data_IF_819747414914
#
_entry.id   IF_819747414914
#
_cell.length_a   1.000
_cell.length_b   1.000
_cell.length_c   1.000
_cell.angle_alpha   90.00
_cell.angle_beta   90.00
_cell.angle_gamma   90.00
#
_symmetry.space_group_name_H-M   'P 1'
#
loop_
_entity.id
_entity.type
_entity.pdbx_description
1 polymer ?
#
# COMPACT_ATOMS: atom_id res chain seq x y z
N UNK A 1 -15.58 4.07 -22.61
CA UNK A 1 -15.47 4.49 -21.34
C UNK A 1 -16.16 4.11 -20.08
N UNK A 2 -15.68 3.72 -19.53
CA UNK A 2 -15.80 2.47 -17.96
C UNK A 2 -14.62 2.90 -17.27
N UNK A 3 -13.53 3.60 -17.45
CA UNK A 3 -12.62 4.04 -16.99
C UNK A 3 -13.19 4.33 -15.38
N UNK A 4 -14.36 5.36 -15.09
CA UNK A 4 -14.49 5.85 -13.95
C UNK A 4 -14.43 5.08 -12.83
N UNK A 5 -14.67 3.75 -12.21
CA UNK A 5 -14.49 3.22 -11.44
C UNK A 5 -13.74 2.71 -11.05
N UNK A 6 -12.95 2.37 -11.53
CA UNK A 6 -11.30 2.06 -11.82
C UNK A 6 -10.07 2.68 -11.10
N UNK A 7 -9.95 4.14 -11.62
CA UNK A 7 -9.57 5.51 -11.05
C UNK A 7 -10.20 5.56 -9.95
N UNK A 8 -11.24 5.41 -9.30
CA UNK A 8 -11.70 5.59 -8.34
C UNK A 8 -10.96 4.53 -6.99
N UNK A 9 -10.87 3.46 -7.34
CA UNK A 9 -10.39 2.32 -6.62
C UNK A 9 -8.77 2.99 -6.59
N UNK A 10 -8.24 3.02 -7.33
CA UNK A 10 -6.83 3.67 -7.08
C UNK A 10 -6.42 4.58 -6.42
N UNK A 11 -7.63 5.79 -6.74
CA UNK A 11 -7.54 6.89 -6.07
C UNK A 11 -7.18 6.97 -4.74
N UNK A 12 -8.71 6.15 -4.43
CA UNK A 12 -8.76 5.75 -2.93
C UNK A 12 -7.53 5.21 -2.28
N UNK A 13 -7.16 3.92 -2.59
CA UNK A 13 -6.11 3.27 -2.47
C UNK A 13 -4.56 3.68 -2.59
N UNK A 14 -4.39 4.90 -3.42
CA UNK A 14 -3.17 6.00 -3.24
C UNK A 14 -2.74 6.80 -2.23
N UNK A 15 -4.27 7.76 -2.05
CA UNK A 15 -4.67 8.33 -0.65
C UNK A 15 -4.21 7.85 0.45
N UNK A 16 -4.94 6.30 0.51
CA UNK A 16 -4.73 5.75 2.04
C UNK A 16 -3.64 5.07 2.24
N UNK A 17 -2.61 5.07 1.44
CA UNK A 17 -1.18 4.89 1.61
C UNK A 17 -0.45 5.73 1.56
N UNK A 18 -0.64 6.85 1.10
CA UNK A 18 -0.47 8.76 1.28
C UNK A 18 -0.38 9.09 2.55
N UNK A 19 -2.04 9.01 3.08
CA UNK A 19 -1.66 9.56 4.36
C UNK A 19 -1.50 8.20 5.98
N UNK A 20 -1.35 6.78 5.36
CA UNK A 20 -0.28 6.04 6.12
C UNK A 20 0.77 6.18 6.28
N UNK A 21 1.51 6.37 5.35
CA UNK A 21 3.34 7.01 5.40
C UNK A 21 3.24 8.80 6.09
N UNK A 22 2.63 9.25 5.83
CA UNK A 22 2.59 10.63 5.66
C UNK A 22 2.34 10.65 7.64
N UNK A 23 1.43 10.06 8.30
CA UNK A 23 1.17 10.20 9.53
C UNK A 23 2.11 8.60 10.51
N UNK A 24 2.08 7.90 9.73
CA UNK A 24 2.93 6.73 10.47
C UNK A 24 4.20 6.44 10.17
N UNK A 25 5.03 7.41 9.81
CA UNK A 25 6.43 7.19 9.43
C UNK A 25 7.07 7.44 10.74
N UNK A 26 6.71 8.30 11.27
CA UNK A 26 6.91 8.84 12.86
C UNK A 26 6.75 8.09 13.49
N UNK A 27 5.65 7.14 13.71
CA UNK A 27 5.84 6.32 14.70
C UNK A 27 6.33 4.45 14.41
N UNK A 28 6.77 4.81 13.26
CA UNK A 28 7.70 3.13 12.48
C UNK A 28 8.95 3.79 13.20
N UNK A 29 9.43 4.67 12.85
CA UNK A 29 10.50 5.27 13.06
C UNK A 29 11.12 4.74 15.13
N UNK A 30 10.01 5.24 16.19
CA UNK A 30 9.75 5.30 17.31
C UNK A 30 10.13 3.37 17.01
N UNK A 31 9.27 2.88 16.52
CA UNK A 31 9.44 1.29 16.72
C UNK A 31 10.47 0.37 16.09
N UNK A 32 11.51 0.44 15.48
CA UNK A 32 12.78 0.11 14.82
C UNK A 32 13.38 -0.25 15.88
N UNK A 33 13.59 0.46 17.16
CA UNK A 33 14.68 -0.02 18.48
C UNK A 33 14.45 -1.84 18.86
N UNK A 34 13.22 -1.27 18.75
CA UNK A 34 12.11 -3.22 19.11
C UNK A 34 12.66 -4.38 17.96
N UNK A 35 12.68 -3.87 16.70
CA UNK A 35 12.86 -4.80 15.29
C UNK A 35 14.43 -4.95 15.79
N UNK A 36 15.34 -4.01 15.30
CA UNK A 36 16.34 -4.09 15.34
C UNK A 36 17.14 -5.01 16.85
N UNK A 37 16.44 -4.76 17.94
CA UNK A 37 17.13 -5.39 19.18
C UNK A 37 16.64 -7.27 19.10
N UNK A 38 15.44 -7.14 18.80
CA UNK A 38 14.65 -8.54 17.91
C UNK A 38 15.83 -9.53 16.89
N UNK A 39 16.29 -8.80 16.30
CA UNK A 39 17.80 -9.05 15.32
C UNK A 39 19.11 -9.35 15.91
N UNK A 40 19.21 -8.92 17.41
CA UNK A 40 20.59 -9.46 18.40
C UNK A 40 21.40 -7.92 17.19
N UNK A 41 21.07 -6.88 16.51
CA UNK A 41 21.65 -5.73 16.76
C UNK A 41 22.54 -5.75 15.16
N UNK A 42 21.94 -6.85 14.29
CA UNK A 42 22.50 -7.23 13.01
C UNK A 42 22.60 -5.95 12.28
N UNK A 43 23.79 -5.81 11.50
CA UNK A 43 23.81 -4.09 10.47
C UNK A 43 23.16 -4.52 9.35
N UNK A 44 22.68 -3.57 9.20
CA UNK A 44 22.10 -3.25 7.61
C UNK A 44 20.45 -3.07 8.11
N UNK A 45 20.31 -3.69 9.14
CA UNK A 45 18.51 -3.46 9.25
C UNK A 45 17.74 -2.51 9.52
N UNK A 46 18.46 -0.91 10.43
CA UNK A 46 17.95 0.03 10.00
C UNK A 46 18.01 0.29 8.61
N UNK A 47 18.92 0.02 7.81
CA UNK A 47 18.45 0.59 6.11
C UNK A 47 17.49 -0.45 6.07
N UNK A 48 17.23 -1.35 6.19
CA UNK A 48 16.18 -2.22 5.35
C UNK A 48 14.83 -1.35 6.20
N UNK A 49 14.84 -1.52 7.01
CA UNK A 49 13.82 -0.72 7.98
C UNK A 49 13.06 0.71 7.51
N UNK A 50 13.95 1.04 7.04
CA UNK A 50 14.11 2.91 6.82
C UNK A 50 13.59 2.15 5.24
N UNK A 51 14.41 1.65 4.25
CA UNK A 51 13.78 1.25 3.00
C UNK A 51 12.03 0.93 2.30
N UNK A 52 11.67 0.19 3.85
CA UNK A 52 10.73 -0.55 3.79
C UNK A 52 9.40 0.72 4.01
N UNK A 53 9.86 1.76 4.60
CA UNK A 53 8.93 2.52 5.54
C UNK A 53 8.61 3.33 3.80
N UNK A 54 9.65 3.59 3.35
CA UNK A 54 9.09 4.76 2.14
C UNK A 54 8.11 3.62 1.16
N UNK A 55 8.03 2.14 1.20
CA UNK A 55 6.85 1.78 0.13
C UNK A 55 5.65 2.08 0.19
N UNK A 56 5.09 2.45 1.08
CA UNK A 56 3.66 3.28 1.32
C UNK A 56 3.58 4.91 0.39
N UNK A 57 4.80 5.31 0.31
CA UNK A 57 5.00 6.03 -0.19
C UNK A 57 4.91 6.30 -2.05
N UNK A 58 5.36 5.04 -2.50
CA UNK A 58 6.19 4.33 -3.60
C UNK A 58 4.67 4.15 -4.28
N UNK A 59 3.77 2.93 -3.62
CA UNK A 59 2.51 2.50 -3.82
C UNK A 59 1.62 3.51 -4.39
N UNK A 60 1.41 4.78 -3.38
CA UNK A 60 0.43 6.00 -3.78
C UNK A 60 0.99 6.40 -4.85
N UNK A 61 2.34 7.03 -5.30
CA UNK A 61 2.51 7.37 -6.33
C UNK A 61 2.72 6.68 -7.76
N UNK A 62 2.60 5.33 -7.62
CA UNK A 62 2.41 4.50 -8.38
C UNK A 62 0.61 4.47 -9.09
N UNK A 63 0.03 4.04 -7.84
CA UNK A 63 -1.18 4.37 -8.12
C UNK A 63 -1.92 5.98 -8.88
N UNK A 64 -1.35 6.70 -8.75
CA UNK A 64 -1.70 8.24 -9.08
C UNK A 64 -0.92 7.95 -10.38
N UNK A 65 0.19 7.51 -11.00
CA UNK A 65 0.80 7.18 -12.37
C UNK A 65 0.01 6.21 -13.00
N UNK A 66 -0.48 4.82 -12.71
CA UNK A 66 -1.27 4.37 -13.01
C UNK A 66 -3.00 4.74 -13.28
N UNK A 67 -3.22 5.88 -12.73
CA UNK A 67 -4.91 6.80 -13.08
C UNK A 67 -4.41 7.56 -14.47
N UNK A 68 -3.03 8.47 -14.63
CA UNK A 68 -2.80 9.17 -15.45
C UNK A 68 -2.46 8.16 -17.13
N UNK A 69 -2.23 7.42 -16.68
CA UNK A 69 -1.69 6.52 -17.79
C UNK A 69 -3.03 5.70 -18.52
N UNK A 70 -4.26 6.41 -18.36
CA UNK A 70 -5.81 6.22 -18.72
C UNK A 70 -5.62 5.37 -20.09
N UNK A 71 -4.82 5.68 -21.23
CA UNK A 71 -4.54 5.66 -22.80
C UNK A 71 -4.16 4.15 -23.26
N UNK A 72 -3.51 3.68 -22.21
CA UNK A 72 -2.41 2.34 -22.51
C UNK A 72 -3.23 1.58 -21.28
N UNK A 73 -4.25 0.53 -21.82
CA UNK A 73 -4.56 -0.21 -20.95
C UNK A 73 -3.41 -1.63 -20.21
N UNK A 74 -2.39 -2.35 -21.31
CA UNK A 74 -1.91 -3.27 -20.71
C UNK A 74 -0.67 -2.69 -19.85
N UNK A 75 -0.52 -1.56 -19.92
CA UNK A 75 0.31 -0.65 -18.97
C UNK A 75 -0.46 -0.54 -17.87
N UNK A 76 -1.41 -0.03 -17.49
CA UNK A 76 -2.12 -0.16 -16.45
C UNK A 76 -2.32 -1.19 -15.29
N UNK A 77 -2.57 -2.13 -16.68
CA UNK A 77 -2.61 -3.65 -16.19
C UNK A 77 -1.31 -4.35 -15.18
N UNK A 78 -0.53 -3.79 -15.94
CA UNK A 78 1.10 -4.28 -15.47
C UNK A 78 1.67 -3.43 -14.44
N UNK A 79 1.85 -1.89 -13.76
CA UNK A 79 1.35 -1.03 -12.74
C UNK A 79 0.87 -1.63 -11.88
N UNK A 80 -0.85 -1.85 -12.26
CA UNK A 80 -1.62 -2.02 -11.12
C UNK A 80 -1.33 -3.92 -10.42
N UNK A 81 -0.56 -4.65 -11.57
CA UNK A 81 -0.14 -5.56 -10.53
C UNK A 81 1.36 -5.38 -10.08
N UNK A 82 1.82 -4.18 -10.06
CA UNK A 82 3.32 -4.01 -9.25
C UNK A 82 2.37 -3.81 -8.32
N UNK A 83 2.05 -2.30 -8.19
CA UNK A 83 0.98 -1.80 -7.00
C UNK A 83 1.06 -3.11 -6.36
N UNK A 84 -0.40 -3.86 -6.50
CA UNK A 84 -0.76 -5.30 -5.79
C UNK A 84 0.22 -5.95 -4.94
N UNK A 85 1.38 -6.54 -5.85
CA UNK A 85 2.21 -7.31 -4.97
C UNK A 85 2.96 -6.09 -3.96
N UNK A 86 3.51 -5.27 -4.21
CA UNK A 86 3.77 -4.00 -3.47
C UNK A 86 2.99 -3.98 -1.53
N UNK A 87 1.93 -3.99 -2.47
CA UNK A 87 0.83 -3.69 -1.21
C UNK A 87 0.37 -5.06 -0.41
N UNK A 88 0.73 -6.39 -1.33
CA UNK A 88 0.69 -7.70 -0.13
C UNK A 88 1.91 -7.81 0.79
N UNK A 89 3.56 -7.54 -0.23
CA UNK A 89 4.67 -6.99 0.12
C UNK A 89 4.55 -6.22 2.26
N UNK A 90 3.53 -5.29 2.16
CA UNK A 90 3.33 -4.44 2.65
C UNK A 90 1.95 -5.00 4.27
N UNK A 91 1.40 -5.91 3.38
CA UNK A 91 0.49 -6.81 4.74
C UNK A 91 1.08 -7.66 5.54
N UNK A 92 2.11 -8.48 4.79
CA UNK A 92 3.29 -9.06 5.63
C UNK A 92 4.03 -7.91 6.73
N UNK A 93 4.56 -6.95 5.84
CA UNK A 93 5.66 -6.14 6.70
C UNK A 93 4.77 -5.86 8.30
N UNK A 94 3.11 -5.34 7.81
CA UNK A 94 2.77 -4.80 8.96
C UNK A 94 2.25 -5.96 9.78
N UNK A 95 2.13 -7.05 9.50
CA UNK A 95 1.85 -8.27 10.54
C UNK A 95 3.06 -8.20 11.27
N UNK A 96 3.95 -8.55 10.73
CA UNK A 96 5.14 -8.78 11.55
C UNK A 96 5.69 -7.78 12.55
N UNK A 97 5.54 -6.19 11.50
CA UNK A 97 6.47 -5.43 12.49
C UNK A 97 4.85 -4.94 13.98
N UNK A 98 4.17 -4.75 13.69
CA UNK A 98 2.75 -4.72 14.87
C UNK A 98 3.43 -5.85 15.48
N UNK A 99 3.23 -7.22 15.22
CA UNK A 99 3.09 -8.64 16.20
C UNK A 99 4.59 -8.12 17.05
N UNK A 100 5.50 -7.44 16.85
CA UNK A 100 6.66 -7.41 17.86
C UNK A 100 6.43 -5.97 18.65
N UNK A 101 5.93 -4.73 17.82
CA UNK A 101 6.16 -3.61 18.65
C UNK A 101 4.83 -2.88 18.85
N UNK A 102 3.74 -3.83 18.85
CA UNK A 102 2.27 -2.88 18.78
C UNK A 102 2.64 -2.49 20.46
N UNK A 103 2.58 -3.05 21.27
CA UNK A 103 2.94 -2.77 23.15
C UNK A 103 3.45 -1.61 23.21
N UNK A 104 4.19 -1.58 22.94
CA UNK A 104 5.29 -0.19 23.08
C UNK A 104 5.03 0.71 22.38
N UNK A 105 4.57 0.64 21.47
CA UNK A 105 3.97 1.61 20.41
C UNK A 105 2.61 2.22 21.37
N UNK A 106 2.07 1.92 21.69
CA UNK A 106 0.49 1.67 22.60
C UNK A 106 0.95 2.64 23.84
N UNK A 107 2.01 2.15 24.57
CA UNK A 107 2.41 2.69 26.01
C UNK A 107 3.09 4.30 25.43
N UNK A 108 3.74 4.37 24.51
CA UNK A 108 4.53 5.47 23.63
C UNK A 108 2.88 6.77 23.43
N UNK A 109 1.89 6.44 23.35
CA UNK A 109 0.67 7.36 22.40
C UNK A 109 0.26 7.98 23.21
N UNK A 110 0.62 9.35 23.31
CA UNK A 110 -0.04 10.50 23.33
C UNK A 110 -1.22 10.82 24.08
N UNK A 111 -2.59 9.76 23.14
CA UNK A 111 -3.88 10.24 23.14
C UNK A 111 -4.43 8.79 22.96
N UNK A 112 -5.59 8.57 23.47
CA UNK A 112 -6.37 7.20 22.86
C UNK A 112 -6.72 7.59 21.06
N UNK A 113 -6.75 8.57 20.89
CA UNK A 113 -7.26 8.84 18.88
C UNK A 113 -6.04 8.18 18.45
N UNK A 114 -4.70 8.99 18.87
CA UNK A 114 -3.55 8.48 18.12
C UNK A 114 -3.68 6.72 18.07
N UNK A 115 -4.15 6.19 19.61
CA UNK A 115 -3.85 4.72 19.41
C UNK A 115 -5.01 3.94 18.43
N UNK A 116 -6.15 4.97 18.19
CA UNK A 116 -7.51 4.27 17.93
C UNK A 116 -6.68 4.32 16.04
N UNK A 117 -6.15 5.76 15.68
CA UNK A 117 -5.47 5.35 14.48
C UNK A 117 -4.30 4.49 14.23
N UNK A 118 -3.78 4.01 15.24
CA UNK A 118 -2.92 3.20 14.70
C UNK A 118 -3.26 1.57 14.73
N UNK A 119 -4.46 1.27 15.29
CA UNK A 119 -5.43 0.06 14.89
C UNK A 119 -5.89 0.40 13.46
N UNK A 120 -6.20 1.30 13.24
CA UNK A 120 -6.55 1.59 11.51
C UNK A 120 -5.58 1.30 10.82
N UNK A 121 -4.53 2.36 11.05
CA UNK A 121 -3.36 1.93 10.31
C UNK A 121 -3.02 0.65 9.91
N UNK A 122 -2.67 -0.56 11.17
CA UNK A 122 -2.72 -2.07 11.02
C UNK A 122 -3.21 -2.74 10.10
N UNK A 123 -5.01 -2.19 9.51
CA UNK A 123 -5.79 -2.86 8.79
C UNK A 123 -5.69 -2.10 7.30
N UNK A 124 -5.11 -1.05 7.26
CA UNK A 124 -5.13 -0.06 6.53
C UNK A 124 -4.00 -0.90 4.72
N UNK A 125 -3.11 -1.34 4.76
CA UNK A 125 -2.82 -2.59 3.53
C UNK A 125 -3.43 -3.33 3.04
N UNK A 126 -4.30 -4.24 3.60
CA UNK A 126 -5.57 -4.94 3.49
C UNK A 126 -6.43 -4.44 2.80
N UNK A 127 -6.86 -3.62 3.12
CA UNK A 127 -7.87 -2.47 2.76
C UNK A 127 -7.87 -1.96 1.21
N UNK A 128 -6.47 -1.67 1.00
CA UNK A 128 -5.78 -0.89 -0.13
C UNK A 128 -5.11 -2.26 -0.82
N UNK A 129 -5.12 -2.99 -0.32
CA UNK A 129 -4.56 -4.53 -1.23
C UNK A 129 -6.13 -4.73 -2.03
N UNK A 130 -7.45 -4.96 -1.19
CA UNK A 130 -8.48 -5.25 -1.62
C UNK A 130 -8.88 -4.15 -2.57
N UNK A 131 -8.77 -2.97 -2.55
CA UNK A 131 -9.45 -2.20 -3.89
C UNK A 131 -8.07 -2.35 -4.84
N UNK A 132 -6.99 -1.91 -4.68
CA UNK A 132 -5.78 -2.11 -6.29
C UNK A 132 -6.31 -3.61 -6.92
N UNK A 133 -6.80 -4.84 -5.78
CA UNK A 133 -7.27 -5.65 -6.78
C UNK A 133 -8.56 -5.30 -7.58
N UNK A 134 -9.57 -4.75 -6.93
CA UNK A 134 -10.68 -4.81 -7.55
C UNK A 134 -10.83 -3.77 -8.79
N UNK A 135 -9.56 -2.81 -8.84
CA UNK A 135 -9.10 -1.90 -9.68
C UNK A 135 -8.28 -2.78 -10.83
N UNK A 136 -7.54 -3.45 -11.07
CA UNK A 136 -7.13 -4.54 -11.46
C UNK A 136 -8.14 -5.39 -12.38
N UNK A 137 -9.30 -6.21 -11.32
CA UNK A 137 -9.75 -6.53 -12.18
C UNK A 137 -10.72 -6.31 -13.13
N UNK A 138 -11.21 -4.93 -13.14
CA UNK A 138 -11.76 -3.91 -13.89
C UNK A 138 -10.88 -3.55 -15.12
N UNK A 139 -10.16 -3.09 -14.81
CA UNK A 139 -9.39 -2.93 -15.44
C UNK A 139 -9.05 -3.76 -16.98
N UNK A 140 -8.82 -5.03 -16.87
CA UNK A 140 -8.59 -6.15 -17.30
C UNK A 140 -10.19 -6.58 -17.93
N UNK A 141 -11.03 -6.28 -17.67
CA UNK A 141 -12.44 -6.56 -17.82
C UNK A 141 -12.64 -5.92 -18.80
N UNK A 142 -12.18 -4.58 -19.05
CA UNK A 142 -12.14 -3.59 -20.25
C UNK A 142 -11.52 -3.60 -21.12
N UNK A 143 -10.56 -4.13 -21.06
CA UNK A 143 -8.81 -4.83 -21.95
C UNK A 143 -9.45 -5.72 -22.85
N UNK A 144 -10.19 -6.88 -22.24
CA UNK A 144 -10.90 -8.10 -23.00
C UNK A 144 -12.22 -7.81 -23.81
N UNK A 145 -12.73 -6.20 -23.25
CA UNK A 145 -13.74 -6.33 -23.90
C UNK A 145 -13.22 -5.42 -25.29
N UNK A 146 -12.97 -5.02 -25.18
CA UNK A 146 -11.98 -3.96 -26.68
C UNK A 146 -11.24 -5.03 -27.32
N UNK A 147 -11.14 -5.41 -26.85
CA UNK A 147 -10.35 -6.67 -27.61
C UNK A 147 -11.33 -7.86 -28.55
N UNK A 148 -12.11 -8.26 -27.96
CA UNK A 148 -13.77 -8.83 -28.12
C UNK A 148 -14.09 -8.01 -29.49
N UNK A 149 -14.66 -6.71 -28.99
CA UNK A 149 -14.69 -6.05 -30.35
C UNK A 149 -13.94 -5.79 -31.35
N UNK A 150 -12.50 -5.93 -31.29
CA UNK A 150 -11.90 -5.70 -32.61
C UNK A 150 -11.26 -7.07 -33.08
N UNK A 151 -12.07 -8.46 -32.65
CA UNK A 151 -12.12 -9.68 -33.31
C UNK A 151 -13.38 -9.53 -33.94
N UNK A 152 -14.52 -9.10 -34.07
CA UNK A 152 -15.51 -9.65 -34.88
C UNK A 152 -15.85 -8.21 -35.99
N UNK A 153 -14.83 -7.37 -36.20
CA UNK A 153 -14.24 -5.91 -37.06
C UNK A 153 -13.19 -6.78 -38.25
#
# INVERSE_FOLDING_TARGET
MIQRIQSLYLFAAGLCYFLYWFFGLEWYEKGYPIIIDFFNNAKGIDVILEIISFIPLLISLLCLLTILLFKSRPTQIKLSLINFRLSLIMCLFTVFYFYHSLVALIDLMPSRFLELLMYAAILNPFLCSYLIFYALRLIRKDDDLINSIDRIR
#
